data_IF_541954091468
#
_entry.id   IF_541954091468
#
_cell.length_a   1.000
_cell.length_b   1.000
_cell.length_c   1.000
_cell.angle_alpha   90.00
_cell.angle_beta   90.00
_cell.angle_gamma   90.00
#
_symmetry.space_group_name_H-M   'P 1'
#
loop_
_entity.id
_entity.type
_entity.pdbx_description
1 polymer ?
#
# COMPACT_ATOMS: atom_id res chain seq x y z
N UNK A 1 -3.16 -34.01 6.82
CA UNK A 1 -2.96 -32.20 6.40
C UNK A 1 -1.39 -32.45 6.64
N UNK A 2 -1.09 -31.03 5.47
CA UNK A 2 0.16 -30.98 5.55
C UNK A 2 0.71 -30.41 6.74
N UNK A 3 2.09 -30.09 7.06
CA UNK A 3 2.86 -29.64 8.69
C UNK A 3 3.56 -28.20 7.63
N UNK A 4 3.47 -28.10 6.69
CA UNK A 4 4.30 -26.92 5.89
C UNK A 4 3.87 -26.59 4.36
N UNK A 5 2.98 -25.44 4.46
CA UNK A 5 2.24 -25.06 2.83
C UNK A 5 3.28 -23.94 2.68
N UNK A 6 3.83 -24.26 1.23
CA UNK A 6 4.18 -23.32 0.81
C UNK A 6 3.78 -22.26 -0.70
N UNK A 7 3.66 -21.36 -0.50
CA UNK A 7 2.83 -20.02 -1.29
C UNK A 7 3.89 -18.98 -1.99
N UNK A 8 4.12 -19.24 -3.89
CA UNK A 8 4.47 -18.29 -4.22
C UNK A 8 3.57 -17.27 -4.83
N UNK A 9 3.64 -16.08 -4.53
CA UNK A 9 3.07 -14.99 -4.75
C UNK A 9 1.24 -15.58 -5.05
N UNK A 10 0.41 -15.69 -3.92
CA UNK A 10 -0.73 -16.54 -4.00
C UNK A 10 -1.56 -15.37 -4.66
N UNK A 11 -1.77 -14.19 -4.30
CA UNK A 11 -2.76 -13.12 -4.11
C UNK A 11 -2.15 -12.27 -5.08
N UNK A 12 -1.09 -12.24 -6.22
CA UNK A 12 -0.89 -11.23 -6.65
C UNK A 12 -1.60 -10.43 -8.05
N UNK A 13 -2.48 -11.56 -8.79
CA UNK A 13 -3.37 -11.50 -9.49
C UNK A 13 -5.10 -11.58 -8.96
N UNK A 14 -5.42 -10.95 -7.84
CA UNK A 14 -6.48 -10.60 -7.25
C UNK A 14 -7.41 -9.34 -7.14
N UNK A 15 -8.37 -9.21 -7.15
CA UNK A 15 -8.43 -7.92 -6.57
C UNK A 15 -8.79 -7.76 -5.16
N UNK A 16 -9.02 -7.01 -4.66
CA UNK A 16 -8.50 -5.93 -3.14
C UNK A 16 -9.67 -6.77 -2.69
N UNK A 17 -11.07 -6.68 -2.70
CA UNK A 17 -11.92 -7.61 -2.10
C UNK A 17 -11.76 -9.26 -1.86
N UNK A 18 -11.21 -10.04 -2.84
CA UNK A 18 -11.12 -11.27 -2.96
C UNK A 18 -9.73 -11.52 -2.17
N UNK A 19 -8.79 -10.69 -2.48
CA UNK A 19 -7.99 -10.82 -1.77
C UNK A 19 -7.85 -10.78 -0.01
N UNK A 20 -8.52 -9.82 0.19
CA UNK A 20 -8.99 -9.71 1.49
C UNK A 20 -10.08 -10.69 2.42
N UNK A 21 -10.29 -11.26 1.60
CA UNK A 21 -11.33 -12.83 1.64
C UNK A 21 -10.33 -13.70 2.12
N UNK A 22 -9.69 -14.09 0.88
CA UNK A 22 -8.73 -14.90 1.17
C UNK A 22 -7.64 -15.13 2.57
N UNK A 23 -6.99 -13.50 2.45
CA UNK A 23 -6.27 -13.58 3.79
C UNK A 23 -7.03 -13.70 4.93
N UNK A 24 -8.50 -13.52 5.39
CA UNK A 24 -8.78 -14.13 6.53
C UNK A 24 -9.14 -15.86 6.53
N UNK A 25 -9.25 -16.52 5.66
CA UNK A 25 -9.76 -17.85 5.32
C UNK A 25 -8.11 -18.50 5.69
N UNK A 26 -7.22 -17.96 5.06
CA UNK A 26 -5.73 -18.35 5.59
C UNK A 26 -5.47 -18.37 6.98
N UNK A 27 -5.29 -17.09 7.66
CA UNK A 27 -5.07 -16.35 9.07
C UNK A 27 -6.24 -17.66 9.70
N UNK A 28 -7.63 -17.79 9.56
CA UNK A 28 -8.69 -18.76 10.16
C UNK A 28 -8.00 -19.92 10.07
N UNK A 29 -7.16 -20.72 9.04
CA UNK A 29 -6.60 -22.02 8.60
C UNK A 29 -6.06 -22.35 9.87
N UNK A 30 -4.84 -21.51 9.41
CA UNK A 30 -3.97 -21.46 10.15
C UNK A 30 -4.09 -21.51 11.47
N UNK A 31 -4.62 -20.63 12.20
CA UNK A 31 -4.84 -20.52 13.42
C UNK A 31 -5.72 -21.89 14.11
N UNK A 32 -6.36 -22.75 13.64
CA UNK A 32 -6.99 -24.05 13.70
C UNK A 32 -6.25 -25.24 13.38
N UNK A 33 -5.49 -25.38 12.85
CA UNK A 33 -4.61 -26.64 12.27
C UNK A 33 -3.12 -26.62 12.84
N UNK A 34 -2.47 -25.66 13.47
CA UNK A 34 -0.88 -25.34 13.65
C UNK A 34 -0.22 -25.66 12.35
N UNK A 35 -0.83 -26.00 11.04
CA UNK A 35 0.05 -25.65 9.89
C UNK A 35 0.99 -24.48 9.52
N UNK A 36 2.44 -24.84 9.90
CA UNK A 36 3.47 -23.61 9.32
C UNK A 36 3.17 -23.23 7.77
N UNK A 37 3.06 -21.52 7.56
CA UNK A 37 2.85 -21.53 6.20
C UNK A 37 4.48 -20.35 5.78
N UNK A 38 5.19 -20.47 4.64
CA UNK A 38 6.20 -19.96 3.81
C UNK A 38 5.50 -19.66 2.74
N UNK A 39 5.63 -18.44 2.60
CA UNK A 39 5.01 -17.50 1.86
C UNK A 39 6.05 -16.36 0.96
N UNK A 40 5.99 -16.07 -0.63
CA UNK A 40 7.10 -15.71 -0.89
C UNK A 40 5.81 -14.62 -1.59
N UNK A 41 6.63 -13.27 -1.29
CA UNK A 41 4.78 -12.05 -1.90
C UNK A 41 6.38 -10.81 -2.29
N UNK A 42 6.48 -10.19 -3.11
CA UNK A 42 6.51 -8.88 -3.08
C UNK A 42 6.19 -7.74 -2.78
N UNK A 43 4.27 -8.21 -2.27
CA UNK A 43 3.75 -7.48 -1.62
C UNK A 43 4.43 -7.11 -0.01
N UNK A 44 4.77 -5.66 0.57
CA UNK A 44 5.01 -5.89 2.13
C UNK A 44 4.02 -5.74 2.61
N UNK A 45 3.30 -4.96 2.49
CA UNK A 45 1.75 -5.29 3.03
C UNK A 45 1.18 -6.20 3.57
N UNK A 46 1.33 -7.04 2.38
CA UNK A 46 0.51 -8.27 2.61
C UNK A 46 1.47 -9.26 3.35
N UNK A 47 2.63 -9.37 3.47
CA UNK A 47 3.62 -9.72 4.36
C UNK A 47 3.45 -9.30 5.64
N UNK A 48 3.68 -8.19 5.67
CA UNK A 48 3.33 -7.17 6.94
C UNK A 48 1.70 -7.92 7.88
N UNK A 49 1.05 -7.67 7.12
CA UNK A 49 -0.24 -8.49 7.65
C UNK A 49 -0.92 -9.98 7.88
N UNK A 50 -0.20 -10.72 7.13
CA UNK A 50 -0.22 -12.45 7.29
C UNK A 50 0.81 -13.02 8.05
N UNK A 51 1.89 -12.55 7.99
CA UNK A 51 3.18 -13.24 8.75
C UNK A 51 3.79 -13.06 10.17
N UNK A 52 4.14 -14.19 11.10
CA UNK A 52 4.40 -13.57 12.48
C UNK A 52 6.25 -13.09 12.06
N UNK A 53 6.67 -13.57 11.00
CA UNK A 53 8.01 -13.13 10.46
C UNK A 53 8.19 -12.66 9.11
N UNK A 54 8.32 -11.57 9.00
CA UNK A 54 8.50 -10.71 7.41
C UNK A 54 10.86 -11.39 7.35
N UNK A 55 10.70 -11.81 6.58
CA UNK A 55 12.62 -11.74 5.99
C UNK A 55 12.02 -11.19 4.54
N UNK A 56 12.94 -10.20 4.68
CA UNK A 56 13.30 -9.15 3.16
C UNK A 56 14.40 -9.97 2.66
N UNK A 57 14.48 -10.42 1.56
CA UNK A 57 15.61 -10.85 0.93
C UNK A 57 16.13 -9.64 -0.67
N UNK A 58 17.81 -8.97 -0.46
CA UNK A 58 17.95 -8.52 -1.94
C UNK A 58 18.74 -9.75 -2.69
N UNK A 59 18.69 -9.06 -4.08
CA UNK A 59 18.85 -9.30 -4.87
C UNK A 59 20.47 -9.68 -5.03
N UNK A 60 20.88 -10.66 -5.64
CA UNK A 60 22.58 -10.89 -6.69
C UNK A 60 23.78 -10.52 -5.76
N UNK A 61 24.13 -11.78 -4.71
CA UNK A 61 23.69 -12.73 -4.31
C UNK A 61 22.15 -12.73 -3.69
N UNK A 62 21.22 -13.65 -3.77
CA UNK A 62 20.21 -13.79 -2.71
C UNK A 62 20.74 -13.89 -1.27
N UNK A 63 20.29 -12.87 -0.54
CA UNK A 63 20.64 -13.24 0.91
C UNK A 63 19.38 -11.81 2.03
N UNK A 64 19.18 -12.51 3.05
CA UNK A 64 18.22 -11.78 4.10
C UNK A 64 19.14 -10.60 4.67
N UNK A 65 18.20 -9.31 3.96
CA UNK A 65 18.79 -8.06 4.83
C UNK A 65 18.23 -7.87 5.85
N UNK A 66 17.54 -8.16 6.23
CA UNK A 66 16.18 -7.57 7.44
C UNK A 66 15.30 -8.55 7.80
N UNK A 67 14.90 -8.45 9.10
CA UNK A 67 13.86 -9.19 9.61
C UNK A 67 12.80 -8.67 10.58
N UNK A 68 11.83 -8.53 10.44
CA UNK A 68 10.72 -8.05 10.77
C UNK A 68 9.69 -8.57 11.42
N UNK A 69 9.37 -8.99 12.96
CA UNK A 69 8.51 -9.67 13.49
C UNK A 69 7.09 -8.37 14.00
N UNK A 70 6.27 -8.51 13.12
CA UNK A 70 4.76 -7.42 13.77
C UNK A 70 4.47 -8.20 14.93
N UNK A 71 4.33 -6.21 15.92
CA UNK A 71 4.08 -6.54 17.55
C UNK A 71 2.89 -7.81 18.00
N UNK A 72 1.59 -7.31 16.93
CA UNK A 72 0.46 -7.79 17.10
C UNK A 72 0.56 -9.61 16.14
N UNK A 73 -0.17 -10.03 17.00
CA UNK A 73 -0.93 -11.41 16.08
C UNK A 73 -1.46 -11.11 14.79
N UNK A 74 -1.24 -11.44 13.93
CA UNK A 74 -1.61 -11.62 12.14
C UNK A 74 -3.05 -11.44 12.35
N UNK A 75 -4.20 -12.23 13.06
CA UNK A 75 -5.81 -12.23 13.53
C UNK A 75 -6.41 -10.61 14.20
N UNK A 76 -5.30 -10.26 14.68
CA UNK A 76 -5.78 -8.80 15.31
C UNK A 76 -5.38 -7.83 14.86
N UNK A 77 -4.29 -7.95 13.92
CA UNK A 77 -3.72 -6.39 13.46
C UNK A 77 -4.65 -5.76 12.36
N UNK A 78 -5.19 -4.54 12.51
CA UNK A 78 -5.62 -3.20 12.10
C UNK A 78 -4.91 -2.93 11.05
N UNK A 79 -5.58 -2.26 9.64
CA UNK A 79 -5.12 -1.69 8.85
C UNK A 79 -4.23 -0.42 9.13
N UNK A 80 -4.80 0.17 10.24
CA UNK A 80 -3.71 0.95 10.56
C UNK A 80 -2.01 0.67 11.15
N UNK A 81 -2.26 -1.01 12.31
CA UNK A 81 -1.16 -1.31 12.32
C UNK A 81 -0.22 -1.64 11.03
N UNK A 82 -0.84 -2.29 10.23
CA UNK A 82 -0.39 -2.92 9.05
C UNK A 82 0.15 -1.83 8.50
N UNK A 83 -0.15 -0.31 7.99
CA UNK A 83 0.40 0.67 7.29
C UNK A 83 1.68 1.26 7.88
N UNK A 84 1.49 1.25 9.53
CA UNK A 84 2.92 1.86 10.24
C UNK A 84 3.70 0.98 10.43
N UNK A 85 3.55 -0.36 10.13
CA UNK A 85 4.50 -1.35 10.55
C UNK A 85 5.82 -1.25 9.12
N UNK A 86 4.33 -1.41 7.95
CA UNK A 86 5.25 -1.02 6.66
C UNK A 86 5.56 0.07 6.35
N UNK A 87 5.64 1.09 7.01
CA UNK A 87 6.36 2.50 7.11
C UNK A 87 7.40 2.63 7.38
N UNK A 88 7.71 1.78 8.58
CA UNK A 88 8.87 1.86 9.50
C UNK A 88 9.65 0.65 8.89
N UNK A 89 9.15 -0.27 8.43
CA UNK A 89 10.10 -1.29 7.32
C UNK A 89 10.82 -0.33 6.05
N UNK A 90 9.88 0.41 5.68
CA UNK A 90 10.00 1.28 4.40
C UNK A 90 11.30 2.79 5.30
N UNK A 91 11.59 2.32 5.77
CA UNK A 91 12.60 3.53 6.48
C UNK A 91 14.03 2.97 6.96
N UNK A 92 14.12 1.25 6.88
CA UNK A 92 14.91 1.16 7.01
C UNK A 92 15.94 0.77 5.89
N UNK A 93 17.34 1.22 5.51
CA UNK A 93 18.02 1.52 4.19
C UNK A 93 18.25 -0.17 3.60
N UNK A 94 18.24 -1.05 4.21
CA UNK A 94 18.51 -2.33 3.42
C UNK A 94 17.44 -2.80 3.08
N UNK A 95 15.78 -2.50 3.42
CA UNK A 95 14.80 -2.69 2.82
C UNK A 95 14.91 -1.43 1.40
N UNK A 96 15.12 -0.97 2.06
CA UNK A 96 14.75 0.20 0.56
C UNK A 96 15.53 -0.42 -0.45
N UNK A 97 16.77 -0.33 -0.26
CA UNK A 97 17.47 -0.83 -1.70
C UNK A 97 17.21 -2.38 -1.60
N UNK A 98 16.17 -3.01 -1.06
CA UNK A 98 15.94 -4.23 -1.64
C UNK A 98 14.57 -4.19 -2.74
N UNK A 99 13.81 -3.50 -2.04
CA UNK A 99 13.04 -2.94 -2.95
C UNK A 99 13.14 -1.46 -4.32
N UNK A 100 14.40 -1.78 -4.72
CA UNK A 100 14.99 -0.46 -5.81
C UNK A 100 14.41 1.02 -5.62
N UNK A 101 13.72 1.44 -4.19
CA UNK A 101 13.55 2.72 -3.69
C UNK A 101 14.92 3.51 -3.94
N UNK A 102 14.72 4.73 -3.77
CA UNK A 102 16.14 5.89 -3.42
C UNK A 102 16.55 5.86 -1.98
N UNK A 103 17.44 6.10 -1.35
CA UNK A 103 17.79 6.32 -0.21
C UNK A 103 16.89 7.81 -0.25
N UNK A 104 16.09 7.90 1.20
CA UNK A 104 14.95 9.02 1.51
C UNK A 104 16.59 9.55 2.05
N UNK A 105 16.31 10.98 1.19
CA UNK A 105 16.76 11.92 2.00
C UNK A 105 16.10 12.64 3.20
N UNK A 106 16.99 13.34 4.19
CA UNK A 106 15.90 13.69 5.23
C UNK A 106 15.76 14.78 5.26
N UNK A 107 14.68 15.20 4.69
CA UNK A 107 13.91 16.31 4.33
C UNK A 107 13.73 17.77 5.62
N UNK A 108 14.49 17.13 6.18
CA UNK A 108 14.65 17.98 7.88
C UNK A 108 15.85 18.81 7.88
N UNK A 109 16.53 18.94 6.49
CA UNK A 109 18.06 19.57 6.92
C UNK A 109 17.52 21.46 6.27
N UNK A 110 16.71 22.17 7.10
CA UNK A 110 16.96 23.40 6.38
C UNK A 110 18.23 24.15 6.23
N UNK A 111 19.00 23.67 4.90
CA UNK A 111 20.20 24.23 4.76
C UNK A 111 20.09 25.18 4.08
N UNK A 112 20.01 27.19 4.31
CA UNK A 112 20.00 27.65 3.52
C UNK A 112 21.39 27.65 3.00
N UNK A 113 21.30 27.05 1.23
CA UNK A 113 22.73 27.49 0.65
C UNK A 113 22.11 28.46 -0.29
N UNK A 114 23.46 29.45 -0.54
CA UNK A 114 22.78 30.27 -1.69
C UNK A 114 22.78 30.58 -2.77
N UNK A 115 21.66 30.72 -3.61
CA UNK A 115 22.03 30.76 -4.77
C UNK A 115 22.05 29.67 -5.81
N UNK A 116 20.93 29.03 -6.18
CA UNK A 116 20.32 29.00 -7.22
C UNK A 116 19.06 28.42 -7.74
N UNK A 117 18.52 29.43 -8.75
CA UNK A 117 17.62 29.39 -9.29
C UNK A 117 16.84 28.35 -9.59
N UNK A 118 16.20 27.87 -8.88
CA UNK A 118 15.30 26.77 -9.61
C UNK A 118 14.22 27.32 -10.40
N UNK A 119 14.21 27.29 -11.63
CA UNK A 119 13.60 27.96 -12.94
C UNK A 119 12.15 26.47 -13.05
N UNK A 120 11.26 26.74 -11.97
CA UNK A 120 10.18 26.63 -11.98
C UNK A 120 8.98 27.06 -13.32
N UNK A 121 9.27 26.30 -14.48
CA UNK A 121 8.58 26.09 -15.77
C UNK A 121 6.75 26.07 -15.50
N UNK A 122 6.10 27.11 -15.47
CA UNK A 122 4.75 27.38 -15.35
C UNK A 122 4.40 26.15 -16.32
N UNK A 123 3.77 25.45 -15.78
CA UNK A 123 2.77 24.27 -16.06
C UNK A 123 1.60 25.41 -17.32
N UNK A 124 1.62 25.59 -18.39
CA UNK A 124 0.59 26.61 -18.97
C UNK A 124 -0.72 25.70 -19.08
N UNK A 125 -1.69 26.71 -18.29
CA UNK A 125 -2.85 25.91 -17.50
C UNK A 125 -3.70 25.41 -18.83
N UNK A 126 -4.09 24.12 -18.40
CA UNK A 126 -5.69 24.00 -18.78
C UNK A 126 -6.38 24.60 -18.30
N UNK A 127 -7.27 25.19 -18.82
CA UNK A 127 -8.35 26.17 -18.41
C UNK A 127 -9.58 25.13 -18.03
N UNK A 128 -9.75 25.23 -17.00
CA UNK A 128 -10.83 24.23 -16.90
C UNK A 128 -12.06 25.26 -16.81
N UNK A 129 -12.46 24.95 -18.03
CA UNK A 129 -14.08 25.71 -18.37
C UNK A 129 -15.22 25.46 -17.17
N UNK A 130 -15.69 26.65 -16.33
CA UNK A 130 -16.67 26.29 -15.44
C UNK A 130 -18.02 26.00 -15.97
N UNK A 131 -18.26 24.58 -16.03
CA UNK A 131 -19.79 24.36 -16.40
C UNK A 131 -20.36 25.57 -15.76
N UNK A 132 -21.18 26.46 -16.35
CA UNK A 132 -22.12 27.52 -16.15
C UNK A 132 -23.76 26.38 -15.92
N UNK A 133 -24.24 26.33 -14.39
CA UNK A 133 -25.59 25.88 -14.81
C UNK A 133 -26.73 26.37 -15.91
N UNK A 134 -27.27 25.45 -15.86
CA UNK A 134 -28.82 25.31 -17.19
C UNK A 134 -29.72 26.44 -16.71
N UNK A 135 -29.86 27.15 -17.49
CA UNK A 135 -31.01 28.18 -16.72
C UNK A 135 -32.36 27.39 -16.94
N UNK A 136 -32.91 27.58 -15.57
CA UNK A 136 -34.49 27.35 -15.51
C UNK A 136 -35.25 27.60 -16.05
N UNK A 137 -36.02 26.66 -16.99
CA UNK A 137 -37.18 26.72 -18.20
C UNK A 137 -38.31 27.14 -17.07
N UNK A 138 -39.12 28.77 -17.60
CA UNK A 138 -40.10 28.64 -17.07
C UNK A 138 -41.68 28.10 -16.94
N UNK A 139 -41.61 28.89 -15.75
CA UNK A 139 -43.58 28.35 -15.71
C UNK A 139 -44.66 28.65 -17.02
N UNK A 140 -44.94 27.79 -17.64
CA UNK A 140 -45.81 28.37 -18.31
C UNK A 140 -47.61 28.25 -17.82
N UNK A 141 -47.57 29.43 -17.33
CA UNK A 141 -49.01 29.99 -17.10
C UNK A 141 -50.49 29.24 -17.60
N UNK A 142 -50.88 29.24 -16.83
CA UNK A 142 -52.64 27.82 -17.14
C UNK A 142 -53.38 28.77 -18.46
N UNK A 143 -53.82 28.23 -19.10
CA UNK A 143 -55.36 28.53 -19.80
C UNK A 143 -56.57 27.42 -19.26
N UNK A 144 -57.35 28.78 -18.45
CA UNK A 144 -58.97 28.18 -18.20
C UNK A 144 -59.69 27.61 -19.81
N UNK A 145 -60.41 26.72 -19.55
CA UNK A 145 -61.92 26.72 -20.72
C UNK A 145 -62.48 26.36 -19.71
N UNK A 146 -63.78 27.06 -19.95
CA UNK A 146 -64.91 27.39 -19.87
C UNK A 146 -65.79 25.94 -19.71
#
# INVERSE_FOLDING_TARGET
EPDLLLMDEPFAALDIGLKAQLHRLLLRHQAGKGTAVLMITHDLMEAVRLADTVLVMAAGPGCIVHQHSPQAPALARTDAMVYHDTAELLRVPAVRAAFGLDVLQDEGACATAPGSAVNVLPLQGHRLQALQPAPAQGEKKGMRCG
#
